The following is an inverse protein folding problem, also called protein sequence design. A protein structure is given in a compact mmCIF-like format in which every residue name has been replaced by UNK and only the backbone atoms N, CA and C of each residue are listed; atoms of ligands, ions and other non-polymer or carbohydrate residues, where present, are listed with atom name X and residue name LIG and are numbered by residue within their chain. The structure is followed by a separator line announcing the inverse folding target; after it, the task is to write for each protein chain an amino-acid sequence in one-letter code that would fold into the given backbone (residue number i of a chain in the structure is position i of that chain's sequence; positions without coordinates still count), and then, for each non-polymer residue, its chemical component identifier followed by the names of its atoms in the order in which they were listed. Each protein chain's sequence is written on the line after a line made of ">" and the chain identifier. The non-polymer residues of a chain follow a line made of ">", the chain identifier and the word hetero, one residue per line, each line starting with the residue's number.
data_IF_309599987556
#
_entry.id   IF_309599987556
#
_cell.length_a   1.000
_cell.length_b   1.000
_cell.length_c   1.000
_cell.angle_alpha   90.00
_cell.angle_beta   90.00
_cell.angle_gamma   90.00
#
_symmetry.space_group_name_H-M   'P 1'
#
loop_
_entity.id
_entity.type
_entity.pdbx_description
1 polymer ?
#
# COMPACT_ATOMS: atom_id res chain seq x y z
N UNK A 1 -29.65 8.84 39.35
CA UNK A 1 -29.18 7.61 39.61
C UNK A 1 -28.42 7.15 38.71
N UNK A 2 -27.84 8.30 37.87
CA UNK A 2 -26.37 7.62 36.80
C UNK A 2 -25.54 8.25 37.44
N UNK A 3 -25.53 9.29 38.32
CA UNK A 3 -24.13 10.02 38.72
C UNK A 3 -23.72 9.07 40.03
N UNK A 4 -24.67 9.04 40.84
CA UNK A 4 -24.23 8.33 42.22
C UNK A 4 -23.70 6.46 41.52
N UNK A 5 -24.00 6.16 40.70
CA UNK A 5 -23.73 5.04 40.03
C UNK A 5 -22.12 5.39 39.78
N UNK A 6 -21.72 5.81 38.97
CA UNK A 6 -20.14 6.14 38.63
C UNK A 6 -19.36 6.21 39.68
N UNK A 7 -20.01 7.44 40.82
CA UNK A 7 -19.38 7.64 42.12
C UNK A 7 -18.47 6.16 42.82
N UNK A 8 -19.82 5.25 42.76
CA UNK A 8 -19.67 3.83 43.46
C UNK A 8 -18.85 3.36 43.24
N UNK A 9 -18.93 2.99 41.67
CA UNK A 9 -18.05 2.51 40.70
C UNK A 9 -16.56 3.01 40.67
N UNK A 10 -16.24 4.11 40.61
CA UNK A 10 -14.96 4.75 40.82
C UNK A 10 -14.42 4.05 42.24
N UNK A 11 -14.72 4.40 43.38
CA UNK A 11 -14.58 3.78 44.71
C UNK A 11 -14.16 2.60 44.73
N UNK A 12 -14.47 1.62 43.57
CA UNK A 12 -14.45 0.08 43.84
C UNK A 12 -13.30 -0.38 43.15
N UNK A 13 -12.34 0.44 42.24
CA UNK A 13 -11.36 0.17 41.33
C UNK A 13 -11.62 -0.30 39.87
N UNK A 14 -13.15 -0.40 39.80
CA UNK A 14 -13.50 -1.27 38.56
C UNK A 14 -13.73 -0.15 37.40
N UNK A 15 -13.93 0.78 37.64
CA UNK A 15 -13.69 1.87 36.72
C UNK A 15 -13.03 1.85 35.31
N UNK A 16 -11.49 1.38 35.63
CA UNK A 16 -10.77 1.00 34.15
C UNK A 16 -11.47 0.08 33.34
N UNK A 17 -12.14 -1.39 33.92
CA UNK A 17 -13.26 -1.77 33.06
C UNK A 17 -14.30 -1.38 32.52
N UNK A 18 -15.14 -0.63 32.94
CA UNK A 18 -15.89 -0.34 32.51
C UNK A 18 -15.73 0.83 31.59
N UNK A 19 -15.05 1.73 31.59
CA UNK A 19 -14.37 2.59 30.68
C UNK A 19 -13.84 2.04 29.31
N UNK A 20 -13.15 0.76 29.62
CA UNK A 20 -12.22 0.18 28.43
C UNK A 20 -13.58 -0.59 27.82
N UNK A 21 -14.50 -1.07 28.39
CA UNK A 21 -16.49 -1.76 27.76
C UNK A 21 -17.07 -0.66 27.62
N UNK A 22 -16.99 0.55 27.78
CA UNK A 22 -17.87 1.27 27.03
C UNK A 22 -17.01 2.02 25.59
N UNK A 23 -15.25 1.97 25.76
CA UNK A 23 -15.36 2.62 24.63
C UNK A 23 -14.86 1.51 23.66
N UNK A 24 -14.69 0.15 23.99
CA UNK A 24 -14.83 -1.15 23.39
C UNK A 24 -16.64 -1.34 22.28
N UNK A 25 -17.59 -0.94 23.37
CA UNK A 25 -18.94 -1.11 23.14
C UNK A 25 -18.85 0.14 22.15
N UNK A 26 -18.73 1.31 22.25
CA UNK A 26 -18.84 2.60 21.27
C UNK A 26 -17.79 2.04 19.63
N UNK A 27 -16.80 1.80 19.92
CA UNK A 27 -16.16 1.46 18.79
C UNK A 27 -16.85 0.23 18.04
N UNK A 28 -17.75 -0.67 18.75
CA UNK A 28 -18.45 -2.00 18.19
C UNK A 28 -19.95 -1.31 17.49
N UNK A 29 -20.70 -0.58 18.29
CA UNK A 29 -21.67 -0.10 18.27
C UNK A 29 -20.99 1.62 16.93
N UNK A 30 -20.43 1.16 16.01
CA UNK A 30 -20.24 2.18 14.98
C UNK A 30 -21.48 1.95 14.13
N UNK A 31 -22.58 2.90 14.58
CA UNK A 31 -23.74 2.69 14.06
C UNK A 31 -23.66 2.62 12.31
N UNK A 32 -22.57 3.35 11.95
CA UNK A 32 -22.17 2.98 10.28
C UNK A 32 -21.81 1.71 9.85
N UNK A 33 -21.17 0.83 10.98
CA UNK A 33 -20.58 -0.24 9.76
C UNK A 33 -22.25 -1.35 10.01
N UNK A 34 -22.56 -1.48 11.35
CA UNK A 34 -24.00 -1.97 11.27
C UNK A 34 -24.89 -1.56 9.98
N UNK A 35 -25.69 -0.23 10.05
CA UNK A 35 -25.98 0.16 8.89
C UNK A 35 -25.61 -0.42 7.42
N UNK A 36 -24.19 -0.27 7.10
CA UNK A 36 -23.71 -0.48 5.78
C UNK A 36 -23.97 -1.90 5.11
N UNK A 37 -23.57 -2.89 6.74
CA UNK A 37 -23.85 -4.41 6.55
C UNK A 37 -24.96 -4.52 6.33
N UNK A 38 -25.95 -4.01 6.74
CA UNK A 38 -27.70 -4.22 6.58
C UNK A 38 -28.35 -3.52 4.92
N UNK A 39 -27.65 -2.38 4.51
CA UNK A 39 -27.92 -2.09 3.43
C UNK A 39 -26.77 -3.31 2.32
N UNK A 40 -26.13 -3.86 2.42
CA UNK A 40 -25.25 -4.68 2.00
C UNK A 40 -26.15 -5.68 1.58
N UNK A 41 -26.53 -6.19 2.76
CA UNK A 41 -27.45 -7.61 2.95
C UNK A 41 -28.43 -7.38 1.70
N UNK A 42 -29.03 -6.61 2.25
CA UNK A 42 -30.73 -5.73 1.66
C UNK A 42 -30.29 -5.70 0.08
N UNK A 43 -29.03 -4.83 -0.32
CA UNK A 43 -29.12 -5.06 -1.92
C UNK A 43 -27.89 -6.02 -2.33
N UNK A 44 -27.53 -7.30 -1.67
CA UNK A 44 -27.22 -8.47 -1.89
C UNK A 44 -28.37 -9.32 -2.05
N UNK A 45 -29.67 -9.50 -1.37
CA UNK A 45 -31.18 -9.94 -1.10
C UNK A 45 -31.64 -9.55 -2.71
N UNK A 46 -31.38 -8.69 -3.25
CA UNK A 46 -32.39 -7.99 -4.28
C UNK A 46 -31.64 -8.45 -5.57
N UNK A 47 -30.58 -8.77 -5.48
CA UNK A 47 -30.02 -8.67 -7.05
C UNK A 47 -29.37 -7.75 -7.16
N UNK A 48 -29.29 -6.31 -7.00
CA UNK A 48 -29.08 -5.39 -7.27
C UNK A 48 -27.35 -5.36 -8.09
N UNK A 49 -26.91 -4.90 -9.63
CA UNK A 49 -26.07 -4.86 -9.78
C UNK A 49 -25.27 -3.89 -9.76
N UNK A 50 -24.51 -4.12 -9.38
CA UNK A 50 -23.22 -2.62 -9.11
C UNK A 50 -22.84 -2.06 -10.33
N UNK A 51 -23.47 -0.34 -10.59
CA UNK A 51 -22.87 0.28 -11.70
C UNK A 51 -21.48 -0.21 -11.87
N UNK A 52 -21.02 -0.02 -12.91
CA UNK A 52 -19.86 0.17 -13.86
C UNK A 52 -19.06 1.20 -13.04
N UNK A 53 -17.77 0.76 -12.31
CA UNK A 53 -16.50 1.72 -11.58
C UNK A 53 -15.67 1.66 -11.92
N UNK A 54 -15.07 0.07 -12.31
CA UNK A 54 -13.40 -0.25 -12.09
C UNK A 54 -12.97 0.39 -13.45
N UNK A 55 -11.50 0.54 -13.81
CA UNK A 55 -10.62 0.70 -15.27
C UNK A 55 -11.22 0.13 -16.17
N UNK A 56 -11.76 1.07 -17.39
CA UNK A 56 -12.75 0.92 -18.58
C UNK A 56 -13.47 1.84 -18.88
N UNK A 57 -14.63 1.70 -19.80
CA UNK A 57 -15.75 2.49 -20.14
C UNK A 57 -15.99 3.64 -19.52
N UNK A 58 -15.99 3.66 -18.39
CA UNK A 58 -17.17 5.00 -17.29
C UNK A 58 -15.60 5.30 -16.82
N UNK A 59 -14.45 5.10 -16.05
CA UNK A 59 -13.84 5.54 -15.51
C UNK A 59 -12.59 6.22 -16.78
N UNK A 60 -12.19 7.40 -16.20
CA UNK A 60 -11.23 8.27 -17.06
C UNK A 60 -9.70 8.24 -16.13
N UNK A 61 -9.36 7.55 -16.97
CA UNK A 61 -7.86 7.52 -16.28
C UNK A 61 -7.06 8.61 -16.21
N UNK A 62 -6.28 9.24 -14.40
CA UNK A 62 -5.79 10.13 -14.27
C UNK A 62 -4.18 9.92 -14.18
N UNK A 63 -3.51 11.18 -14.40
CA UNK A 63 -2.49 10.58 -14.10
C UNK A 63 -1.99 9.95 -12.18
N UNK A 64 -2.70 11.11 -11.66
CA UNK A 64 -3.09 10.76 -10.43
C UNK A 64 -3.17 9.10 -10.00
N UNK A 65 -4.05 8.35 -10.24
CA UNK A 65 -4.74 6.98 -10.10
C UNK A 65 -3.61 6.31 -10.94
N UNK A 66 -3.03 6.57 -12.02
CA UNK A 66 -1.95 5.78 -12.55
C UNK A 66 -0.49 5.55 -11.90
N UNK A 67 -0.47 6.39 -11.04
CA UNK A 67 0.68 6.82 -10.14
C UNK A 67 0.76 6.34 -8.79
N UNK A 68 -0.46 5.79 -8.43
CA UNK A 68 -0.83 5.04 -7.35
C UNK A 68 -1.37 3.67 -7.63
N UNK A 69 -1.64 3.54 -8.74
CA UNK A 69 -2.04 1.82 -9.15
C UNK A 69 -0.17 1.29 -9.36
N UNK A 70 0.41 2.24 -9.92
CA UNK A 70 2.08 1.54 -10.46
C UNK A 70 2.96 1.51 -8.97
N UNK A 71 2.66 2.62 -7.94
CA UNK A 71 3.29 2.53 -6.83
C UNK A 71 3.11 1.29 -6.20
N UNK A 72 1.60 0.93 -5.97
CA UNK A 72 1.20 -0.23 -5.73
C UNK A 72 1.89 -1.41 -6.37
N UNK A 73 2.06 -2.02 -7.73
CA UNK A 73 2.77 -2.64 -8.67
C UNK A 73 4.43 -2.99 -8.28
N UNK A 74 4.59 -1.69 -8.15
CA UNK A 74 6.10 -1.52 -7.99
C UNK A 74 6.45 -2.35 -6.80
N UNK A 75 5.77 -1.75 -5.78
CA UNK A 75 6.10 -1.93 -4.45
C UNK A 75 5.62 -3.80 -4.03
N UNK A 76 4.95 -3.99 -4.57
CA UNK A 76 4.53 -5.70 -4.79
C UNK A 76 5.67 -6.48 -5.39
N UNK A 77 6.26 -6.11 -6.38
CA UNK A 77 7.00 -6.86 -7.41
C UNK A 77 8.41 -6.52 -6.44
N UNK A 78 9.02 -5.40 -6.29
CA UNK A 78 10.22 -5.27 -5.02
C UNK A 78 10.18 -6.35 -3.95
N UNK A 79 9.11 -6.15 -3.33
CA UNK A 79 8.84 -7.18 -1.94
C UNK A 79 8.98 -8.16 -2.50
N UNK A 80 7.95 -9.22 -3.62
CA UNK A 80 8.11 -10.43 -4.06
C UNK A 80 9.73 -10.45 -4.24
N UNK A 81 10.38 -9.64 -4.99
CA UNK A 81 11.85 -9.93 -5.16
C UNK A 81 12.42 -10.17 -3.76
N UNK A 82 12.53 -9.31 -2.79
CA UNK A 82 13.38 -9.12 -1.80
C UNK A 82 13.22 -10.51 -1.17
N UNK A 83 12.42 -11.07 -0.78
CA UNK A 83 11.38 -11.99 0.11
C UNK A 83 11.63 -13.46 -0.54
N UNK A 84 11.34 -13.56 -1.97
CA UNK A 84 12.08 -14.64 -3.02
C UNK A 84 13.22 -14.86 -2.55
N UNK A 85 14.37 -13.88 -2.93
CA UNK A 85 15.44 -14.17 -2.58
C UNK A 85 15.74 -14.12 -1.29
N UNK A 86 15.62 -14.06 -0.20
CA UNK A 86 15.71 -14.27 1.31
C UNK A 86 15.24 -16.02 1.52
N UNK A 87 13.87 -16.01 0.84
CA UNK A 87 13.23 -17.72 1.49
C UNK A 87 14.16 -18.60 0.60
N UNK A 88 14.90 -17.96 -0.61
CA UNK A 88 15.28 -19.05 -1.32
C UNK A 88 16.67 -19.36 -0.86
N UNK A 89 17.42 -17.93 -0.51
CA UNK A 89 18.78 -18.61 0.66
C UNK A 89 18.42 -19.49 1.69
N UNK A 90 17.37 -19.12 2.34
CA UNK A 90 17.27 -20.05 3.14
C UNK A 90 17.01 -21.21 3.08
N UNK A 91 16.22 -21.62 2.07
CA UNK A 91 16.21 -22.94 1.52
C UNK A 91 17.42 -23.63 1.16
N UNK A 92 18.04 -23.19 0.11
CA UNK A 92 19.14 -23.87 0.24
C UNK A 92 21.09 -23.46 0.40
N UNK A 93 20.35 -23.25 1.74
CA UNK A 93 22.08 -22.99 2.89
C UNK A 93 23.24 -23.58 2.48
N UNK A 94 23.05 -24.98 1.37
CA UNK A 94 24.35 -25.68 1.01
C UNK A 94 25.05 -24.70 0.01
N UNK A 95 24.57 -24.00 -0.75
CA UNK A 95 25.12 -22.92 -1.83
C UNK A 95 25.77 -21.97 -1.12
N UNK A 96 26.86 -21.77 -1.59
CA UNK A 96 27.62 -20.57 -1.36
C UNK A 96 27.03 -18.56 -1.98
N UNK A 97 26.77 -17.63 -1.59
CA UNK A 97 26.34 -16.82 -2.33
C UNK A 97 26.20 -16.83 -3.75
N UNK A 98 27.98 -17.06 -3.89
CA UNK A 98 27.97 -16.99 -5.44
C UNK A 98 27.63 -17.92 -6.46
N UNK A 99 27.36 -19.05 -5.74
CA UNK A 99 26.99 -20.27 -6.47
C UNK A 99 25.34 -19.81 -6.57
N UNK A 100 24.43 -19.39 -5.77
CA UNK A 100 23.83 -19.16 -6.05
C UNK A 100 23.17 -18.07 -7.27
N UNK A 101 24.04 -16.73 -7.04
CA UNK A 101 24.24 -15.83 -7.90
C UNK A 101 24.56 -16.38 -9.67
N UNK A 102 24.91 -17.22 -9.68
CA UNK A 102 25.45 -18.31 -11.05
C UNK A 102 24.47 -18.65 -11.36
N UNK A 103 23.29 -19.25 -10.38
CA UNK A 103 22.41 -20.52 -10.79
C UNK A 103 21.34 -18.91 -11.04
N UNK A 104 21.27 -17.97 -10.44
CA UNK A 104 20.45 -17.09 -10.90
C UNK A 104 20.75 -16.27 -12.36
N UNK A 105 21.84 -15.97 -12.24
CA UNK A 105 22.13 -15.42 -13.99
C UNK A 105 22.20 -16.32 -15.02
N UNK A 106 22.14 -17.90 -14.87
CA UNK A 106 22.11 -18.48 -16.09
C UNK A 106 20.70 -19.14 -16.12
N UNK A 107 19.29 -18.70 -14.81
CA UNK A 107 18.59 -18.74 -14.84
C UNK A 107 17.43 -17.46 -15.00
N UNK A 108 18.06 -16.51 -15.49
CA UNK A 108 17.24 -15.05 -15.66
C UNK A 108 17.92 -14.70 -17.47
N UNK A 109 16.77 -15.19 -18.47
CA UNK A 109 17.19 -14.69 -19.47
C UNK A 109 17.77 -13.43 -19.51
N UNK A 110 18.62 -12.52 -19.94
CA UNK A 110 18.75 -10.86 -19.99
C UNK A 110 19.00 -10.73 -18.54
N UNK A 111 19.59 -10.70 -18.01
CA UNK A 111 20.36 -10.41 -16.43
C UNK A 111 20.21 -8.75 -16.91
N UNK A 112 20.93 -8.27 -17.88
CA UNK A 112 21.13 -6.91 -17.85
C UNK A 112 19.67 -5.74 -17.79
N UNK A 113 18.36 -6.61 -18.52
CA UNK A 113 17.00 -6.00 -18.63
C UNK A 113 16.32 -5.93 -17.13
N UNK A 114 16.32 -7.07 -16.70
CA UNK A 114 16.18 -7.30 -15.17
C UNK A 114 16.87 -6.41 -14.41
N UNK A 115 18.08 -5.81 -14.30
CA UNK A 115 18.56 -5.28 -13.22
C UNK A 115 18.42 -3.70 -13.72
N UNK A 116 17.79 -3.54 -14.93
CA UNK A 116 17.29 -1.90 -15.23
C UNK A 116 15.95 -2.13 -14.97
N UNK A 117 14.99 -2.83 -14.60
CA UNK A 117 13.72 -3.01 -14.58
C UNK A 117 13.54 -2.78 -12.90
N UNK A 118 14.25 -3.36 -12.24
CA UNK A 118 14.66 -3.55 -11.24
C UNK A 118 14.58 -2.24 -10.48
N UNK A 119 15.98 -1.87 -10.47
CA UNK A 119 16.61 -0.16 -10.26
C UNK A 119 15.48 0.35 -10.72
N UNK A 120 14.93 0.84 -11.77
CA UNK A 120 13.49 1.94 -12.27
C UNK A 120 12.89 1.84 -11.43
N UNK A 121 11.75 0.26 -11.20
CA UNK A 121 11.05 0.02 -10.15
C UNK A 121 11.00 0.40 -8.92
N UNK A 122 12.35 0.61 -8.43
CA UNK A 122 13.41 0.79 -6.91
C UNK A 122 13.06 2.70 -7.04
N UNK A 123 14.00 3.09 -7.92
CA UNK A 123 13.98 4.39 -8.12
C UNK A 123 12.32 5.25 -8.02
N UNK A 124 11.38 4.56 -9.06
CA UNK A 124 10.17 4.90 -8.92
C UNK A 124 9.43 5.27 -7.53
N UNK A 125 9.88 3.61 -6.92
CA UNK A 125 8.90 3.23 -5.70
C UNK A 125 9.55 4.59 -4.76
N UNK A 126 10.53 4.30 -4.63
CA UNK A 126 11.15 5.82 -3.46
C UNK A 126 10.61 6.99 -3.99
N UNK A 127 10.71 7.65 -4.78
CA UNK A 127 10.83 9.04 -5.53
C UNK A 127 9.10 9.38 -5.12
N UNK A 128 7.92 8.28 -5.37
CA UNK A 128 6.85 8.48 -5.05
C UNK A 128 6.42 8.06 -3.69
N UNK A 129 7.25 7.18 -2.82
CA UNK A 129 7.09 6.88 -2.00
C UNK A 129 7.62 8.86 -1.21
N UNK A 130 8.46 8.85 -1.46
CA UNK A 130 8.42 10.47 -0.55
C UNK A 130 7.18 11.34 -0.87
N UNK A 131 6.79 11.09 -2.29
CA UNK A 131 5.49 12.12 -2.26
C UNK A 131 4.70 11.73 -1.15
N UNK A 132 4.08 10.21 -1.29
CA UNK A 132 3.41 9.95 -0.46
C UNK A 132 3.09 10.24 1.23
N UNK A 133 4.76 10.30 1.72
CA UNK A 133 5.16 10.77 2.73
C UNK A 133 4.66 12.45 3.01
N UNK A 134 5.08 12.56 2.00
CA UNK A 134 4.92 14.39 1.68
C UNK A 134 3.52 14.55 1.94
N UNK A 135 2.46 13.81 1.39
CA UNK A 135 0.95 14.38 1.91
C UNK A 135 0.28 13.79 2.93
N UNK A 136 0.81 12.39 3.35
CA UNK A 136 0.91 12.19 5.29
C UNK A 136 0.85 13.00 5.68
N UNK A 137 2.40 14.51 5.54
CA UNK A 137 2.27 15.36 6.85
C UNK A 137 1.78 16.42 6.05
N UNK A 138 0.61 16.16 5.08
CA UNK A 138 -0.38 17.87 4.87
C UNK A 138 0.25 18.50 3.88
N UNK A 139 1.12 18.46 3.24
CA UNK A 139 2.13 18.95 1.90
C UNK A 139 1.59 18.24 0.56
N UNK A 140 1.38 19.48 -0.49
CA UNK A 140 1.09 19.22 -1.54
C UNK A 140 -0.43 18.57 -2.28
N UNK A 141 -1.42 18.64 -2.01
CA UNK A 141 -2.64 18.28 -1.69
C UNK A 141 -3.33 19.23 -2.85
N UNK A 142 -2.49 20.45 -3.08
CA UNK A 142 -3.27 21.29 -4.65
C UNK A 142 -3.53 20.62 -5.62
N UNK A 143 -4.54 20.33 -6.64
CA UNK A 143 -4.50 19.98 -7.96
C UNK A 143 -3.60 20.46 -8.48
N UNK A 144 -2.81 21.66 -9.13
CA UNK A 144 -1.42 22.15 -9.52
C UNK A 144 -0.27 21.16 -8.64
N UNK A 145 -0.08 21.51 -7.84
CA UNK A 145 1.19 20.54 -7.27
C UNK A 145 1.22 19.02 -7.33
N UNK A 146 -0.12 18.66 -7.65
CA UNK A 146 -0.27 17.00 -7.21
C UNK A 146 0.11 16.21 -8.68
N UNK A 147 -0.43 17.20 -10.05
CA UNK A 147 0.52 16.85 -11.22
C UNK A 147 1.58 17.43 -11.67
N UNK A 148 2.47 18.86 -10.80
CA UNK A 148 3.75 18.83 -10.72
C UNK A 148 4.81 17.92 -10.24
N UNK A 149 4.07 17.36 -9.22
CA UNK A 149 4.98 16.54 -8.51
C UNK A 149 4.72 14.79 -9.05
N UNK A 150 3.73 14.49 -9.49
CA UNK A 150 3.61 13.22 -10.21
C UNK A 150 4.14 13.95 -11.62
N UNK A 151 4.73 14.76 -12.42
CA UNK A 151 5.72 14.82 -13.19
C UNK A 151 7.27 15.22 -12.86
N UNK A 152 7.61 15.42 -11.50
CA UNK A 152 8.67 15.70 -11.44
C UNK A 152 9.10 13.85 -10.76
N UNK A 153 8.23 13.14 -10.07
CA UNK A 153 8.69 11.63 -9.89
C UNK A 153 9.12 11.13 -11.32
N UNK A 154 8.33 11.07 -12.32
CA UNK A 154 8.29 10.57 -13.65
C UNK A 154 9.60 10.77 -14.35
N UNK A 155 10.12 12.12 -14.02
CA UNK A 155 11.35 12.95 -14.71
C UNK A 155 12.47 12.16 -13.99
N UNK A 156 12.50 12.30 -12.80
CA UNK A 156 13.56 11.80 -11.74
C UNK A 156 13.80 10.28 -12.27
N UNK A 157 12.87 9.24 -12.43
CA UNK A 157 12.60 7.95 -12.32
C UNK A 157 12.94 7.70 -13.84
N UNK A 158 13.25 8.41 -14.86
CA UNK A 158 13.65 8.47 -15.91
C UNK A 158 14.97 8.50 -16.36
N UNK A 159 15.29 9.75 -15.29
CA UNK A 159 16.86 10.11 -15.27
C UNK A 159 17.44 9.26 -14.78
N UNK A 160 16.89 8.54 -13.43
CA UNK A 160 17.62 7.04 -13.28
C UNK A 160 18.15 5.97 -13.64
N UNK A 161 17.00 5.41 -14.95
CA UNK A 161 16.67 4.61 -15.96
C UNK A 161 17.78 4.74 -16.83
N UNK A 162 17.89 6.06 -17.42
CA UNK A 162 18.84 5.92 -18.34
C UNK A 162 20.26 6.08 -17.57
N UNK A 163 20.51 6.41 -16.42
CA UNK A 163 22.08 6.59 -15.93
C UNK A 163 22.57 5.34 -15.29
N UNK A 164 21.46 4.15 -15.16
CA UNK A 164 21.59 2.94 -15.05
C UNK A 164 21.76 2.18 -16.14
N UNK A 165 21.12 2.61 -17.66
CA UNK A 165 21.75 1.99 -19.15
C UNK A 165 22.77 2.30 -19.61
N UNK A 166 22.85 3.45 -19.20
CA UNK A 166 24.66 3.97 -19.15
C UNK A 166 25.64 3.18 -18.82
N UNK A 167 25.22 2.29 -18.15
CA UNK A 167 26.33 2.41 -16.91
C UNK A 167 26.61 0.52 -17.35
N UNK A 168 25.76 0.04 -18.27
CA UNK A 168 25.69 -1.49 -18.80
C UNK A 168 26.89 -2.16 -19.42
#
# INVERSE_FOLDING_TARGET
>A
MLITRIITLYSRGQSKNIAAKIGQQIRNDSTFTKEAEKFMAKHAKRGSPQSPYMLGLTYKIQLTSMLSLTHRITGVGLGLIIYGFGIAELLYSNKNYSQLLDSYSSAIPCTSIFKVMCGTALAYHTFNGIRHLCWDMGYGYSLPRLYLTGYAVLGLTALCMVAMMAKQ
#
